data_IF_839330539083
#
_entry.id   IF_839330539083
#
_cell.length_a   1.000
_cell.length_b   1.000
_cell.length_c   1.000
_cell.angle_alpha   90.00
_cell.angle_beta   90.00
_cell.angle_gamma   90.00
#
_symmetry.space_group_name_H-M   'P 1'
#
loop_
_entity.id
_entity.type
_entity.pdbx_description
1 polymer ?
#
# COMPACT_ATOMS: atom_id res chain seq x y z
N UNK A 1 -78.36 -46.64 9.22
CA UNK A 1 -76.97 -45.98 8.68
C UNK A 1 -76.07 -47.02 8.04
N UNK A 2 -75.99 -47.17 6.91
CA UNK A 2 -75.61 -48.26 6.03
C UNK A 2 -74.31 -47.45 5.61
N UNK A 3 -73.41 -48.43 5.55
CA UNK A 3 -71.89 -48.35 4.85
C UNK A 3 -72.26 -48.95 3.69
N UNK A 4 -71.25 -47.89 2.74
CA UNK A 4 -71.46 -48.32 1.02
C UNK A 4 -70.00 -48.15 0.77
N UNK A 5 -69.39 -49.11 0.09
CA UNK A 5 -68.10 -49.03 -0.24
C UNK A 5 -68.60 -49.42 -1.56
N UNK A 6 -67.90 -48.35 -2.73
CA UNK A 6 -67.92 -48.40 -4.23
C UNK A 6 -66.61 -48.23 -4.66
N UNK A 7 -65.99 -49.59 -4.74
CA UNK A 7 -65.17 -49.33 -6.33
C UNK A 7 -65.54 -49.69 -7.70
N UNK A 8 -65.75 -49.00 -8.42
CA UNK A 8 -66.12 -48.83 -10.09
C UNK A 8 -65.02 -48.38 -10.54
N UNK A 9 -64.48 -49.67 -11.24
CA UNK A 9 -63.19 -49.82 -12.39
C UNK A 9 -63.36 -48.52 -13.86
N UNK A 10 -62.44 -48.62 -14.29
CA UNK A 10 -61.96 -47.59 -15.26
C UNK A 10 -61.99 -48.16 -16.42
N UNK A 11 -62.62 -48.32 -17.20
CA UNK A 11 -61.86 -49.09 -18.58
C UNK A 11 -63.12 -47.96 -19.84
N UNK A 12 -62.45 -47.72 -21.26
CA UNK A 12 -61.86 -48.48 -22.05
C UNK A 12 -61.70 -47.33 -23.06
N UNK A 13 -60.10 -46.56 -23.31
CA UNK A 13 -59.67 -46.42 -24.89
C UNK A 13 -60.43 -46.10 -25.98
N UNK A 14 -60.17 -44.50 -26.73
CA UNK A 14 -58.89 -44.23 -27.33
C UNK A 14 -59.08 -42.64 -27.86
N UNK A 15 -57.67 -41.78 -28.41
CA UNK A 15 -56.90 -42.46 -29.22
C UNK A 15 -55.81 -41.36 -29.29
N UNK A 16 -54.79 -41.80 -29.66
CA UNK A 16 -53.67 -41.21 -30.66
C UNK A 16 -53.56 -40.04 -30.90
N UNK A 17 -52.16 -39.08 -29.66
CA UNK A 17 -51.31 -38.29 -30.25
C UNK A 17 -49.98 -38.99 -30.30
N UNK A 18 -49.70 -39.09 -31.34
CA UNK A 18 -48.20 -39.14 -32.08
C UNK A 18 -47.03 -38.47 -31.26
N UNK A 19 -46.57 -38.74 -30.46
CA UNK A 19 -45.82 -38.15 -29.76
C UNK A 19 -44.31 -38.15 -30.32
N UNK A 20 -44.25 -37.47 -31.25
CA UNK A 20 -42.69 -37.53 -31.69
C UNK A 20 -42.14 -36.11 -31.24
N UNK A 21 -41.23 -35.88 -30.86
CA UNK A 21 -40.47 -34.96 -29.93
C UNK A 21 -40.59 -34.30 -28.34
N UNK A 22 -39.82 -35.34 -28.07
CA UNK A 22 -39.93 -34.91 -26.27
C UNK A 22 -38.39 -36.06 -26.37
N UNK A 23 -37.18 -35.17 -26.74
CA UNK A 23 -35.66 -35.17 -26.54
C UNK A 23 -35.45 -33.89 -26.90
N UNK A 24 -36.29 -32.77 -25.95
CA UNK A 24 -35.27 -31.78 -26.24
C UNK A 24 -33.99 -31.31 -24.68
N UNK A 25 -32.86 -32.42 -24.63
CA UNK A 25 -31.77 -31.81 -23.84
C UNK A 25 -32.06 -30.51 -23.53
N UNK A 26 -32.51 -30.04 -22.37
CA UNK A 26 -31.96 -28.50 -22.26
C UNK A 26 -30.75 -29.01 -21.74
N UNK A 27 -29.43 -28.50 -22.40
CA UNK A 27 -28.29 -28.30 -21.74
C UNK A 27 -28.26 -27.13 -20.45
N UNK A 28 -27.75 -27.39 -19.27
CA UNK A 28 -27.69 -26.87 -18.01
C UNK A 28 -26.85 -25.43 -18.59
N UNK A 29 -27.03 -24.87 -18.53
CA UNK A 29 -26.19 -23.58 -18.20
C UNK A 29 -25.06 -23.60 -17.89
N UNK A 30 -23.90 -23.52 -18.79
CA UNK A 30 -22.63 -23.89 -17.63
C UNK A 30 -22.36 -22.16 -17.74
N UNK A 31 -21.94 -21.99 -16.52
CA UNK A 31 -21.87 -20.91 -15.84
C UNK A 31 -19.99 -21.29 -16.38
N UNK A 32 -19.63 -20.43 -17.29
CA UNK A 32 -18.13 -20.01 -17.67
C UNK A 32 -17.65 -19.22 -16.13
N UNK A 33 -16.24 -20.18 -15.93
CA UNK A 33 -15.44 -19.88 -14.75
C UNK A 33 -14.94 -18.94 -15.56
N UNK A 34 -13.65 -18.30 -14.35
CA UNK A 34 -11.91 -17.88 -14.50
C UNK A 34 -10.96 -18.92 -13.76
N UNK A 35 -9.78 -18.25 -14.23
CA UNK A 35 -8.95 -18.49 -13.20
C UNK A 35 -8.40 -17.82 -12.15
N UNK A 36 -7.50 -18.17 -10.98
CA UNK A 36 -6.61 -17.31 -10.25
C UNK A 36 -4.93 -18.02 -10.72
N UNK A 37 -3.87 -17.20 -10.94
CA UNK A 37 -2.74 -17.69 -11.09
C UNK A 37 -1.94 -16.65 -9.84
N UNK A 38 -1.49 -16.80 -8.86
CA UNK A 38 -0.54 -15.84 -8.16
C UNK A 38 0.51 -16.06 -7.81
N UNK A 39 1.37 -15.25 -7.07
CA UNK A 39 2.97 -15.53 -6.62
C UNK A 39 2.76 -14.51 -5.15
N UNK A 40 3.43 -15.78 -4.19
CA UNK A 40 3.65 -15.37 -3.01
C UNK A 40 4.89 -14.83 -2.76
N UNK A 41 5.19 -13.62 -1.94
CA UNK A 41 7.09 -13.03 -2.48
C UNK A 41 6.88 -12.84 -0.53
N UNK A 42 7.98 -12.94 -0.08
CA UNK A 42 8.60 -11.93 0.97
C UNK A 42 8.65 -10.68 0.74
N UNK A 43 8.30 -9.61 2.06
CA UNK A 43 8.30 -8.17 1.30
C UNK A 43 9.37 -7.76 0.99
N UNK A 44 10.56 -7.55 1.87
CA UNK A 44 11.94 -6.99 2.29
C UNK A 44 12.61 -7.09 1.22
N UNK A 45 12.86 -9.15 0.96
CA UNK A 45 14.14 -9.95 -0.20
C UNK A 45 13.32 -9.95 -1.55
N UNK A 46 11.88 -9.92 -1.67
CA UNK A 46 11.23 -10.31 -2.85
C UNK A 46 11.21 -11.52 -3.41
N UNK A 47 12.08 -12.47 -2.51
CA UNK A 47 12.11 -13.75 -2.51
C UNK A 47 10.39 -14.41 -2.96
N UNK A 48 10.49 -15.74 -3.27
CA UNK A 48 9.02 -16.21 -3.99
C UNK A 48 9.14 -16.82 -2.35
N UNK A 49 8.02 -17.13 -1.88
CA UNK A 49 7.30 -18.03 -0.46
C UNK A 49 7.00 -19.52 -0.79
N UNK A 50 7.34 -20.19 -0.67
CA UNK A 50 6.90 -21.63 -0.80
C UNK A 50 6.12 -22.15 0.02
N UNK A 51 4.90 -23.10 0.54
CA UNK A 51 4.13 -23.71 1.43
C UNK A 51 3.35 -22.71 2.53
N UNK A 52 2.90 -21.58 1.28
CA UNK A 52 2.06 -20.26 2.36
C UNK A 52 0.72 -21.36 1.65
N UNK A 53 -0.44 -21.17 2.53
CA UNK A 53 -1.46 -21.44 2.72
C UNK A 53 -2.62 -20.32 2.23
N UNK A 54 -2.97 -20.44 0.92
CA UNK A 54 -3.97 -19.24 0.39
C UNK A 54 -5.14 -19.91 0.47
N UNK A 55 -5.50 -18.92 1.37
CA UNK A 55 -7.34 -18.64 1.65
C UNK A 55 -8.10 -18.39 0.57
N UNK A 56 -8.80 -18.00 0.07
CA UNK A 56 -9.82 -17.54 -1.15
C UNK A 56 -11.01 -17.69 -0.75
N UNK A 57 -11.95 -16.63 -0.41
CA UNK A 57 -13.30 -16.14 0.02
C UNK A 57 -14.13 -15.40 -0.91
N UNK A 58 -15.46 -16.24 -0.84
CA UNK A 58 -16.53 -15.32 -1.54
C UNK A 58 -17.78 -16.31 -1.23
N UNK A 59 -18.28 -16.24 0.14
CA UNK A 59 -19.21 -17.15 0.89
C UNK A 59 -18.97 -18.60 0.50
N UNK A 60 -18.41 -19.15 -0.27
CA UNK A 60 -17.20 -20.11 -0.24
C UNK A 60 -15.64 -20.19 0.12
N UNK A 61 -15.32 -21.26 0.98
CA UNK A 61 -13.96 -21.00 1.42
C UNK A 61 -12.90 -22.08 0.92
N UNK A 62 -11.99 -21.59 -0.42
CA UNK A 62 -11.65 -22.33 -1.00
C UNK A 62 -9.50 -21.86 -0.74
N UNK A 63 -8.51 -23.14 -0.36
CA UNK A 63 -7.14 -23.04 -0.35
C UNK A 63 -6.80 -23.78 -1.10
N UNK A 64 -5.73 -22.91 -1.33
CA UNK A 64 -4.37 -23.45 -2.19
C UNK A 64 -2.97 -23.35 -1.50
N UNK A 65 -1.92 -24.15 -1.97
CA UNK A 65 -0.59 -24.26 -0.84
C UNK A 65 0.35 -23.63 -2.14
N UNK A 66 1.04 -22.55 -2.11
CA UNK A 66 2.05 -22.72 -2.89
C UNK A 66 3.65 -23.31 -3.06
N UNK A 67 3.84 -23.66 -4.49
CA UNK A 67 4.81 -24.83 -5.04
C UNK A 67 6.27 -23.89 -4.91
N UNK A 68 7.39 -24.30 -4.79
CA UNK A 68 8.68 -23.89 -4.54
C UNK A 68 9.09 -22.75 -5.04
N UNK A 69 8.30 -22.15 -5.99
CA UNK A 69 9.10 -20.87 -6.90
C UNK A 69 7.75 -19.55 -6.48
N UNK A 70 7.13 -20.66 -5.37
CA UNK A 70 6.06 -19.25 -5.00
C UNK A 70 4.44 -19.10 -5.33
N UNK A 71 4.47 -19.92 -6.78
CA UNK A 71 3.50 -19.72 -7.39
C UNK A 71 1.92 -21.01 -6.78
N UNK A 72 0.99 -19.99 -6.86
CA UNK A 72 -0.16 -20.94 -6.63
C UNK A 72 -1.22 -20.89 -7.46
N UNK A 73 -2.13 -22.04 -8.03
CA UNK A 73 -3.22 -21.87 -9.00
C UNK A 73 -4.43 -22.34 -8.88
N UNK A 74 -5.70 -21.81 -9.24
CA UNK A 74 -7.26 -22.23 -8.71
C UNK A 74 -7.85 -21.78 -9.88
N UNK A 75 -8.22 -23.15 -10.41
CA UNK A 75 -9.02 -23.91 -11.28
C UNK A 75 -10.59 -23.32 -10.83
N UNK A 76 -11.64 -22.96 -12.28
CA UNK A 76 -12.80 -23.10 -12.41
C UNK A 76 -13.39 -22.14 -11.10
N UNK A 77 -13.36 -20.70 -10.71
CA UNK A 77 -13.61 -19.97 -9.92
C UNK A 77 -14.99 -19.09 -10.79
N UNK A 78 -16.05 -19.12 -9.67
CA UNK A 78 -17.13 -18.62 -10.36
C UNK A 78 -16.69 -17.16 -10.73
N UNK A 79 -17.53 -16.15 -11.69
CA UNK A 79 -16.66 -14.81 -11.86
C UNK A 79 -17.50 -13.74 -10.14
N UNK A 80 -16.96 -13.40 -10.13
CA UNK A 80 -16.82 -12.52 -8.62
C UNK A 80 -15.78 -12.00 -8.37
N UNK A 81 -15.90 -11.17 -7.17
CA UNK A 81 -14.67 -10.14 -6.47
C UNK A 81 -14.23 -11.24 -5.24
N UNK A 82 -13.36 -11.66 -5.02
CA UNK A 82 -12.47 -12.83 -4.23
C UNK A 82 -11.59 -12.05 -3.72
N UNK A 83 -11.69 -12.48 -1.60
CA UNK A 83 -10.32 -11.84 -1.12
C UNK A 83 -9.50 -13.27 -1.28
N UNK A 84 -7.96 -12.52 -1.37
CA UNK A 84 -7.20 -13.89 -1.20
C UNK A 84 -6.13 -13.66 -0.24
N UNK A 85 -6.08 -14.32 0.94
CA UNK A 85 -5.35 -14.13 2.35
C UNK A 85 -4.39 -15.66 2.06
N UNK A 86 -3.13 -14.58 2.46
CA UNK A 86 -2.02 -16.18 2.61
C UNK A 86 -1.69 -16.23 3.90
N UNK A 87 -1.53 -17.42 4.28
CA UNK A 87 -0.94 -17.31 5.66
C UNK A 87 0.37 -18.23 5.61
N UNK A 88 0.83 -18.17 6.59
CA UNK A 88 2.57 -19.18 6.65
C UNK A 88 3.01 -18.61 8.37
N UNK A 89 3.55 -19.90 8.84
CA UNK A 89 4.65 -19.53 9.98
C UNK A 89 5.37 -19.01 10.08
N UNK A 90 5.77 -17.94 11.13
CA UNK A 90 6.92 -16.93 10.90
C UNK A 90 6.57 -15.89 9.90
N UNK A 91 5.49 -15.74 9.29
CA UNK A 91 4.70 -14.37 8.46
C UNK A 91 3.82 -13.58 9.04
N UNK A 92 3.55 -12.41 9.14
CA UNK A 92 2.52 -12.04 8.81
C UNK A 92 1.46 -11.95 8.14
N UNK A 93 0.11 -12.42 7.89
CA UNK A 93 -0.72 -12.83 6.84
C UNK A 93 -1.06 -11.41 6.39
N UNK A 94 -1.79 -11.79 4.90
CA UNK A 94 -1.90 -10.37 4.02
C UNK A 94 -2.87 -10.79 3.14
N UNK A 95 -3.55 -10.62 2.89
CA UNK A 95 -4.84 -10.16 1.81
C UNK A 95 -4.89 -8.66 1.07
N UNK A 96 -5.33 -9.40 -0.08
CA UNK A 96 -5.92 -8.19 -1.17
C UNK A 96 -7.66 -9.18 -2.01
N UNK A 97 -7.60 -8.04 -2.32
CA UNK A 97 -9.18 -8.29 -3.39
C UNK A 97 -8.96 -8.52 -4.89
N UNK A 98 -9.00 -9.38 -5.75
CA UNK A 98 -9.29 -9.64 -7.13
C UNK A 98 -10.56 -10.11 -7.96
N UNK A 99 -11.06 -9.16 -8.54
CA UNK A 99 -11.71 -9.53 -9.65
C UNK A 99 -11.71 -10.70 -10.43
N UNK A 100 -12.57 -11.87 -10.74
CA UNK A 100 -12.54 -13.40 -11.34
C UNK A 100 -13.54 -12.76 -12.52
N UNK A 101 -13.13 -12.73 -14.24
CA UNK A 101 -14.00 -12.43 -15.49
C UNK A 101 -13.96 -13.70 -15.68
N UNK A 102 -14.91 -14.04 -16.00
CA UNK A 102 -15.71 -15.93 -17.33
C UNK A 102 -14.38 -15.84 -18.46
N UNK A 103 -13.96 -17.16 -18.21
CA UNK A 103 -12.73 -17.61 -19.21
C UNK A 103 -11.75 -16.50 -19.33
N UNK A 104 -11.03 -16.02 -18.14
CA UNK A 104 -9.88 -15.30 -18.05
C UNK A 104 -9.20 -16.04 -16.70
N UNK A 105 -8.13 -15.69 -17.55
CA UNK A 105 -6.89 -15.55 -15.90
C UNK A 105 -6.69 -14.88 -15.09
N UNK A 106 -6.89 -14.13 -14.51
CA UNK A 106 -6.34 -13.40 -12.99
C UNK A 106 -5.33 -13.51 -12.45
N UNK A 107 -4.35 -12.89 -12.37
CA UNK A 107 -2.62 -13.02 -11.94
C UNK A 107 -2.98 -11.69 -10.72
N UNK A 108 -2.44 -12.44 -9.26
CA UNK A 108 -1.92 -11.46 -8.42
C UNK A 108 -0.92 -11.84 -7.43
N UNK A 109 -0.32 -10.91 -6.88
CA UNK A 109 0.92 -10.89 -6.19
C UNK A 109 0.52 -10.62 -4.88
N UNK A 110 1.26 -11.67 -3.82
CA UNK A 110 0.95 -11.45 -2.33
C UNK A 110 2.05 -11.19 -1.78
N UNK A 111 2.41 -10.60 -0.82
CA UNK A 111 3.54 -10.05 -0.26
C UNK A 111 3.44 -10.63 1.13
N UNK A 112 4.13 -11.17 2.02
CA UNK A 112 4.38 -11.45 3.35
C UNK A 112 5.72 -10.92 4.05
N UNK A 113 5.22 -10.25 5.34
CA UNK A 113 6.26 -9.58 6.22
C UNK A 113 6.76 -10.88 7.15
N UNK A 114 7.99 -11.37 7.09
CA UNK A 114 8.46 -12.50 8.09
C UNK A 114 8.68 -11.79 9.27
N UNK A 115 8.46 -12.60 10.22
CA UNK A 115 7.92 -12.26 11.28
C UNK A 115 9.70 -12.99 12.48
N UNK A 116 10.26 -11.97 12.97
CA UNK A 116 11.31 -12.71 13.56
C UNK A 116 10.92 -13.33 14.83
N UNK A 117 11.06 -14.65 14.88
CA UNK A 117 10.75 -15.31 15.68
C UNK A 117 11.43 -15.09 17.32
N UNK A 118 11.72 -13.87 17.90
CA UNK A 118 11.95 -13.97 19.11
C UNK A 118 10.85 -12.37 19.72
N UNK A 119 9.50 -13.27 20.00
CA UNK A 119 8.30 -12.27 20.17
C UNK A 119 8.17 -11.46 21.47
N UNK A 120 9.76 -11.62 22.89
CA UNK A 120 9.61 -10.89 23.57
C UNK A 120 10.42 -9.71 23.12
N UNK A 121 9.38 -8.85 23.39
CA UNK A 121 9.26 -7.09 23.14
C UNK A 121 8.28 -6.93 21.90
N UNK A 122 7.54 -7.95 21.54
CA UNK A 122 6.55 -7.21 19.96
C UNK A 122 5.41 -6.88 20.82
N UNK A 123 5.15 -5.54 20.54
CA UNK A 123 3.45 -4.48 20.48
C UNK A 123 2.72 -4.81 19.77
N UNK A 124 1.82 -5.23 20.11
CA UNK A 124 0.72 -5.31 18.84
C UNK A 124 -0.59 -4.30 18.71
N UNK A 125 -0.40 -3.33 17.88
CA UNK A 125 -1.80 -3.02 17.69
C UNK A 125 -2.65 -3.25 16.94
N UNK A 126 -4.10 -3.52 17.40
CA UNK A 126 -5.31 -4.82 16.56
C UNK A 126 -6.43 -3.51 16.25
N UNK A 127 -6.84 -4.31 15.35
CA UNK A 127 -8.39 -3.69 14.73
C UNK A 127 -9.25 -3.86 15.60
N UNK A 128 -9.34 -4.54 16.78
CA UNK A 128 -10.30 -4.57 17.76
C UNK A 128 -10.47 -3.66 18.32
N UNK A 129 -9.12 -2.77 18.66
CA UNK A 129 -8.94 -1.72 19.99
C UNK A 129 -8.84 -0.17 18.99
N UNK A 130 -8.85 -0.25 17.56
CA UNK A 130 -9.07 1.16 17.30
C UNK A 130 -10.33 1.51 17.00
N UNK A 131 -10.10 2.66 17.58
CA UNK A 131 -9.18 3.77 17.43
C UNK A 131 -8.63 3.55 18.56
N UNK A 132 -7.05 4.14 18.28
CA UNK A 132 -6.30 4.06 19.80
C UNK A 132 -5.79 5.24 19.54
N UNK A 133 -5.42 5.81 20.80
CA UNK A 133 -5.53 7.20 21.19
C UNK A 133 -4.11 7.13 21.43
N UNK A 134 -3.12 8.19 21.17
CA UNK A 134 -2.12 8.39 22.66
C UNK A 134 -1.76 9.82 22.60
N UNK A 135 -1.38 9.83 24.07
CA UNK A 135 -1.56 10.80 24.57
C UNK A 135 -0.16 11.58 24.78
N UNK A 136 1.13 10.70 24.73
CA UNK A 136 2.32 10.81 25.08
C UNK A 136 3.19 10.24 23.97
N UNK A 137 4.63 10.56 23.81
CA UNK A 137 5.22 10.11 22.63
C UNK A 137 5.29 8.50 23.27
N UNK A 138 5.04 7.81 22.05
CA UNK A 138 5.02 6.32 21.98
C UNK A 138 6.20 5.58 21.39
N UNK A 139 7.46 4.95 22.20
CA UNK A 139 8.64 5.09 21.74
C UNK A 139 8.57 3.38 21.74
N UNK A 140 9.42 2.67 20.71
CA UNK A 140 9.35 1.37 20.13
C UNK A 140 11.06 1.26 20.71
N UNK A 141 11.69 0.44 21.81
CA UNK A 141 13.02 0.60 22.20
C UNK A 141 14.08 -0.25 21.35
N UNK A 142 15.11 -0.44 20.95
CA UNK A 142 16.07 -1.16 19.85
C UNK A 142 15.68 -2.00 19.91
N UNK A 143 15.00 -2.81 20.31
CA UNK A 143 14.91 -4.50 20.59
C UNK A 143 13.38 -4.96 20.35
N UNK A 144 12.70 -3.50 20.47
CA UNK A 144 11.23 -4.43 20.57
C UNK A 144 10.67 -4.20 18.84
N UNK A 145 9.36 -4.98 18.36
CA UNK A 145 8.86 -4.63 17.55
C UNK A 145 7.49 -3.85 17.75
N UNK A 146 6.87 -3.22 16.84
CA UNK A 146 5.47 -2.64 16.41
C UNK A 146 4.86 -3.22 15.94
N UNK A 147 3.87 -4.22 15.62
CA UNK A 147 2.95 -4.67 14.55
C UNK A 147 1.43 -3.96 14.99
N UNK A 148 1.50 -3.19 13.63
CA UNK A 148 0.23 -2.66 13.63
C UNK A 148 -0.63 -3.54 12.19
N UNK A 149 -1.81 -4.26 13.02
CA UNK A 149 -2.52 -4.31 11.99
C UNK A 149 -3.19 -4.10 10.96
N UNK A 150 -3.82 -4.52 9.81
CA UNK A 150 -4.70 -3.93 9.10
C UNK A 150 -5.67 -3.22 9.39
N UNK A 151 -6.16 -2.00 9.17
CA UNK A 151 -7.60 -1.32 8.94
C UNK A 151 -7.28 -0.51 10.22
N UNK A 152 -6.07 -0.47 11.40
CA UNK A 152 -5.85 -0.04 12.11
C UNK A 152 -5.98 1.87 12.34
N UNK A 153 -6.57 1.97 13.23
CA UNK A 153 -6.51 3.84 12.72
C UNK A 153 -6.04 4.21 14.72
N UNK A 154 -5.42 5.36 14.16
CA UNK A 154 -4.47 5.82 15.73
C UNK A 154 -4.54 7.51 15.58
N UNK A 155 -4.88 8.03 16.54
CA UNK A 155 -5.08 9.44 16.90
C UNK A 155 -4.00 9.75 17.70
N UNK A 156 -3.11 10.48 17.32
CA UNK A 156 -2.07 11.52 18.40
C UNK A 156 -2.37 12.59 18.45
N UNK A 157 -2.27 13.27 20.07
CA UNK A 157 -2.86 14.27 20.20
C UNK A 157 -1.64 15.36 20.01
N UNK A 158 -1.83 16.67 20.04
CA UNK A 158 -0.97 17.59 19.11
C UNK A 158 0.42 17.67 19.80
N UNK A 159 1.62 17.32 19.12
CA UNK A 159 3.14 16.97 18.82
C UNK A 159 3.44 15.58 19.34
N UNK A 160 2.32 15.39 19.73
CA UNK A 160 2.96 13.62 20.39
C UNK A 160 3.76 12.96 18.76
N UNK A 161 5.01 12.29 19.21
CA UNK A 161 5.42 11.67 17.81
C UNK A 161 5.48 10.05 18.64
N UNK A 162 5.45 9.41 17.17
CA UNK A 162 5.27 7.88 17.30
C UNK A 162 7.04 7.66 17.09
N UNK A 163 7.94 7.74 17.98
CA UNK A 163 9.24 7.28 18.12
C UNK A 163 9.74 5.34 17.96
N UNK A 164 10.35 5.63 16.51
CA UNK A 164 10.46 4.12 16.34
C UNK A 164 12.39 3.96 16.39
N UNK A 165 12.76 3.06 17.54
CA UNK A 165 14.41 2.78 17.64
C UNK A 165 14.70 1.25 16.98
N UNK A 166 13.36 0.33 17.20
CA UNK A 166 13.55 -1.06 17.29
C UNK A 166 12.64 -0.60 15.67
N UNK A 167 11.93 -2.13 15.58
CA UNK A 167 11.09 -2.39 14.02
C UNK A 167 9.84 -2.00 14.49
N UNK A 168 9.41 -0.88 13.13
CA UNK A 168 7.78 -0.51 12.95
C UNK A 168 7.30 -1.74 11.55
N UNK A 169 6.33 -2.03 12.01
CA UNK A 169 5.31 -3.01 10.93
C UNK A 169 4.57 -3.02 11.46
N UNK A 170 4.41 -1.73 9.96
CA UNK A 170 2.55 -1.05 9.46
C UNK A 170 2.33 -1.64 8.55
N UNK A 171 0.95 -2.84 8.60
CA UNK A 171 0.40 -4.11 7.54
C UNK A 171 -0.51 -3.71 6.82
N UNK A 172 -0.86 -2.52 6.17
CA UNK A 172 -2.15 -1.99 5.48
C UNK A 172 -2.16 -3.13 4.30
N UNK A 173 -3.75 -3.06 3.66
CA UNK A 173 -3.91 -3.47 2.51
C UNK A 173 -4.66 -2.43 1.87
N UNK A 174 -4.79 -2.44 0.63
CA UNK A 174 -5.46 -1.31 -0.41
C UNK A 174 -6.98 -1.24 0.12
N UNK A 175 -7.87 -2.25 0.38
CA UNK A 175 -8.95 -1.97 0.89
C UNK A 175 -9.11 -1.97 2.31
N UNK A 176 -7.86 -1.55 3.11
CA UNK A 176 -7.90 -1.81 4.58
C UNK A 176 -6.62 -1.28 5.00
N UNK A 177 -6.28 -0.36 5.00
CA UNK A 177 -5.27 0.63 5.03
C UNK A 177 -5.15 1.26 6.53
N UNK A 178 -4.01 1.21 7.29
CA UNK A 178 -3.23 1.76 8.32
C UNK A 178 -3.28 3.29 8.51
N UNK A 179 -3.94 3.66 9.62
CA UNK A 179 -4.58 5.52 9.73
C UNK A 179 -3.42 5.64 10.37
N UNK A 180 -2.49 7.11 10.28
CA UNK A 180 -1.93 7.52 11.78
C UNK A 180 -2.32 9.04 11.28
N UNK A 181 -2.80 9.71 12.45
CA UNK A 181 -2.87 11.34 12.28
C UNK A 181 -3.44 11.61 13.55
N UNK A 182 -3.20 12.80 13.62
CA UNK A 182 -3.86 13.64 15.12
C UNK A 182 -5.16 13.23 14.99
N UNK A 183 -5.60 13.42 16.27
CA UNK A 183 -6.75 13.53 17.13
C UNK A 183 -7.77 14.79 16.59
N UNK A 184 -7.43 15.82 16.56
CA UNK A 184 -7.90 16.88 16.27
C UNK A 184 -7.55 17.25 14.47
N UNK A 185 -8.55 17.31 14.05
CA UNK A 185 -9.06 17.58 12.22
C UNK A 185 -8.46 18.80 11.93
N UNK A 186 -8.33 19.71 12.36
CA UNK A 186 -7.66 20.85 12.26
C UNK A 186 -6.19 21.31 12.79
N UNK A 187 -5.45 19.90 14.12
CA UNK A 187 -4.37 20.14 14.64
C UNK A 187 -3.42 19.07 13.59
N UNK A 188 -2.20 18.62 14.49
CA UNK A 188 -1.10 18.14 13.82
C UNK A 188 -0.68 17.45 14.94
N UNK A 189 0.22 16.05 14.98
CA UNK A 189 0.82 15.41 15.81
C UNK A 189 2.35 15.22 14.87
N UNK A 190 3.29 14.86 15.73
CA UNK A 190 4.91 14.74 16.01
C UNK A 190 5.46 13.71 15.22
N UNK A 191 4.67 13.51 14.02
CA UNK A 191 4.63 11.96 12.76
C UNK A 191 5.57 10.54 12.93
N UNK A 192 6.17 10.10 13.09
CA UNK A 192 6.81 8.94 12.79
C UNK A 192 8.28 9.56 12.98
N UNK A 193 9.45 8.96 13.62
CA UNK A 193 10.25 9.46 13.71
C UNK A 193 11.37 8.32 14.12
N UNK A 194 11.89 7.55 13.01
CA UNK A 194 12.62 7.16 12.90
C UNK A 194 14.28 7.38 13.27
N UNK A 195 14.72 6.47 14.35
CA UNK A 195 16.03 7.23 15.38
C UNK A 195 16.58 5.85 15.60
N UNK A 196 18.33 5.84 14.45
CA UNK A 196 19.39 5.23 14.36
C UNK A 196 18.67 3.61 14.61
N UNK A 197 16.97 3.10 13.82
CA UNK A 197 17.11 2.04 13.83
C UNK A 197 17.77 1.35 12.61
N UNK A 198 18.50 0.37 13.59
CA UNK A 198 19.52 -1.05 12.88
C UNK A 198 18.44 -2.26 12.40
N UNK A 199 16.82 -2.08 12.54
CA UNK A 199 16.16 -3.22 12.34
C UNK A 199 15.39 -3.08 11.02
N UNK A 200 15.37 -3.90 10.39
CA UNK A 200 14.49 -3.69 9.28
C UNK A 200 12.85 -3.27 9.68
N UNK A 201 12.39 -1.93 9.27
CA UNK A 201 11.03 -1.15 9.47
C UNK A 201 10.36 -0.76 8.22
N UNK A 202 9.09 -1.47 8.28
CA UNK A 202 8.10 -1.80 6.74
C UNK A 202 6.85 -0.62 7.11
N UNK A 203 6.44 -0.05 6.24
CA UNK A 203 5.19 0.86 5.94
C UNK A 203 4.52 0.45 4.82
N UNK A 204 3.50 -0.25 4.79
CA UNK A 204 2.31 -0.65 3.69
C UNK A 204 1.29 -0.50 3.37
N UNK A 205 0.76 0.12 2.75
CA UNK A 205 -0.85 0.81 2.70
C UNK A 205 -1.25 1.31 3.91
N UNK A 206 0.33 2.26 4.13
CA UNK A 206 -0.32 3.15 5.87
C UNK A 206 -0.50 4.87 5.13
N UNK A 207 -1.32 5.76 5.65
CA UNK A 207 -2.11 6.82 5.35
C UNK A 207 -1.65 7.28 6.47
N UNK A 208 -0.33 8.07 6.89
CA UNK A 208 0.43 8.90 8.14
C UNK A 208 0.16 10.26 7.66
N UNK A 209 -0.64 11.06 8.19
CA UNK A 209 -1.23 12.19 7.71
C UNK A 209 -1.11 13.33 8.64
N UNK A 210 -0.65 14.81 8.75
CA UNK A 210 -1.09 16.01 9.44
C UNK A 210 0.31 15.96 10.77
N UNK A 211 1.44 15.63 10.14
CA UNK A 211 2.93 15.92 10.53
C UNK A 211 3.05 17.02 11.22
N UNK A 212 3.42 17.47 12.00
CA UNK A 212 4.51 18.44 12.66
C UNK A 212 5.63 18.41 11.97
N UNK A 213 5.83 19.66 10.98
CA UNK A 213 7.72 20.14 10.53
C UNK A 213 7.68 18.57 9.76
N UNK A 214 7.93 17.57 10.25
CA UNK A 214 7.91 16.46 9.11
C UNK A 214 6.66 15.22 9.33
N UNK A 215 6.01 14.43 8.15
CA UNK A 215 5.55 13.42 8.61
C UNK A 215 6.11 12.42 9.12
N UNK A 216 7.08 11.89 7.90
CA UNK A 216 8.48 10.84 8.76
C UNK A 216 9.76 11.92 9.17
N UNK A 217 10.45 11.13 10.26
CA UNK A 217 11.59 11.98 9.93
C UNK A 217 12.51 10.73 10.22
N UNK A 218 13.75 10.43 9.08
CA UNK A 218 14.10 9.11 9.23
C UNK A 218 16.14 9.46 9.41
N UNK A 219 16.32 9.16 10.82
CA UNK A 219 17.69 9.34 11.19
C UNK A 219 18.16 8.29 11.37
N UNK A 220 20.12 8.19 10.54
CA UNK A 220 20.25 6.75 10.65
C UNK A 220 19.57 5.56 10.80
N UNK A 221 18.83 5.53 9.86
CA UNK A 221 17.77 4.53 9.58
C UNK A 221 16.94 4.22 7.95
N UNK A 222 16.75 3.06 7.83
CA UNK A 222 16.39 2.85 6.31
C UNK A 222 14.87 2.13 6.10
N UNK A 223 14.06 2.63 6.63
CA UNK A 223 12.96 1.36 6.57
C UNK A 223 12.25 1.91 4.97
N UNK A 224 11.58 0.63 4.40
CA UNK A 224 11.12 0.54 3.56
C UNK A 224 9.43 0.28 3.22
N UNK A 225 9.00 1.95 2.68
CA UNK A 225 7.83 2.55 3.05
C UNK A 225 7.28 2.51 1.09
N UNK A 226 6.11 1.86 1.07
CA UNK A 226 5.83 1.56 -0.01
C UNK A 226 4.05 1.75 -0.29
N UNK A 227 3.37 1.97 -1.12
CA UNK A 227 1.95 2.39 -1.15
C UNK A 227 1.20 3.06 -0.27
N UNK A 228 2.12 3.96 0.04
CA UNK A 228 1.59 4.45 1.62
C UNK A 228 1.12 5.97 0.70
N UNK A 229 0.46 6.51 1.76
CA UNK A 229 -0.27 8.20 1.52
C UNK A 229 0.72 9.17 2.86
N UNK A 230 1.45 9.92 2.47
CA UNK A 230 2.16 10.66 2.91
C UNK A 230 1.64 12.36 3.00
N UNK A 231 0.52 12.62 3.56
CA UNK A 231 0.19 13.88 3.41
C UNK A 231 0.13 14.49 4.59
N UNK A 232 -0.28 15.76 3.59
CA UNK A 232 -0.38 17.28 5.08
C UNK A 232 0.65 17.27 6.32
N UNK A 233 1.92 17.81 5.83
CA UNK A 233 2.49 18.26 6.92
C UNK A 233 2.39 19.67 7.02
N UNK A 234 2.15 20.29 8.86
CA UNK A 234 2.38 21.43 9.13
C UNK A 234 3.13 22.23 9.57
N UNK A 235 3.95 23.45 9.26
CA UNK A 235 4.98 24.06 9.73
C UNK A 235 4.59 25.07 10.85
N UNK A 236 5.56 25.30 11.84
CA UNK A 236 5.07 26.82 12.43
C UNK A 236 6.15 27.62 12.32
N UNK A 237 7.30 27.81 11.13
CA UNK A 237 8.11 28.14 11.47
C UNK A 237 8.16 28.71 9.99
N UNK A 238 9.11 29.50 9.47
CA UNK A 238 9.50 29.47 7.89
C UNK A 238 10.35 28.50 7.41
N UNK A 239 10.56 27.62 8.15
CA UNK A 239 11.02 26.59 7.97
C UNK A 239 10.17 25.53 6.92
N UNK A 240 10.37 25.41 5.68
CA UNK A 240 9.27 25.16 4.94
C UNK A 240 8.91 23.58 5.28
N UNK A 241 7.69 23.20 5.25
CA UNK A 241 7.40 21.71 5.93
C UNK A 241 8.09 20.76 4.65
N UNK A 242 8.46 18.98 5.81
CA UNK A 242 8.77 18.20 4.72
C UNK A 242 7.69 17.82 4.84
N UNK A 243 7.37 16.40 3.97
CA UNK A 243 6.92 14.94 4.08
C UNK A 243 7.77 13.92 4.88
N UNK A 244 9.17 14.35 4.18
CA UNK A 244 9.53 13.06 4.53
C UNK A 244 10.93 13.65 4.86
N UNK A 245 11.89 13.97 5.97
CA UNK A 245 13.35 13.98 5.91
C UNK A 245 14.10 12.86 6.31
N UNK A 246 14.85 13.12 5.33
CA UNK A 246 15.95 11.96 6.19
C UNK A 246 17.45 12.32 5.94
N UNK A 247 18.01 12.20 7.03
CA UNK A 247 19.70 12.37 7.62
C UNK A 247 20.31 11.86 8.03
N UNK A 248 21.96 12.10 8.10
CA UNK A 248 22.76 10.82 8.59
C UNK A 248 22.93 9.64 7.35
N UNK A 249 23.60 8.70 7.96
CA UNK A 249 23.28 7.42 7.16
C UNK A 249 22.26 7.22 6.61
N UNK A 250 21.39 7.39 6.30
CA UNK A 250 19.87 7.11 5.90
C UNK A 250 19.79 6.53 4.72
N UNK A 251 19.04 5.61 4.03
CA UNK A 251 18.66 4.94 2.55
C UNK A 251 17.77 4.45 2.67
N UNK A 252 16.49 5.14 3.03
CA UNK A 252 15.02 4.22 2.60
C UNK A 252 14.64 4.21 1.22
N UNK A 253 13.96 3.04 1.10
CA UNK A 253 13.68 2.75 -0.17
C UNK A 253 12.40 3.28 -0.10
N UNK A 254 11.28 4.18 -1.07
CA UNK A 254 10.28 4.89 -0.49
C UNK A 254 9.79 4.53 -2.42
N UNK A 255 8.33 3.98 -2.38
CA UNK A 255 7.87 3.04 -3.86
C UNK A 255 6.56 3.33 -3.67
N UNK A 256 6.20 3.50 -4.55
CA UNK A 256 4.60 3.67 -5.47
C UNK A 256 3.64 4.69 -4.14
N UNK A 257 4.45 5.48 -3.59
CA UNK A 257 3.78 6.47 -2.20
C UNK A 257 3.04 7.30 -3.16
N UNK A 258 2.58 8.20 -2.34
CA UNK A 258 1.55 9.22 -2.80
C UNK A 258 1.87 10.52 -1.44
N UNK A 259 3.02 11.60 -2.14
CA UNK A 259 3.55 12.09 -1.07
C UNK A 259 2.80 13.85 -1.73
N UNK A 260 2.36 14.55 -0.77
CA UNK A 260 1.09 15.63 -0.79
C UNK A 260 1.24 16.51 0.33
N UNK A 261 1.01 17.89 0.15
CA UNK A 261 0.70 18.53 1.01
C UNK A 261 1.52 19.18 2.53
N UNK A 262 2.58 18.92 1.50
CA UNK A 262 3.59 19.95 1.98
C UNK A 262 3.48 21.14 1.28
N UNK A 263 3.60 22.23 1.57
CA UNK A 263 3.47 23.99 2.05
C UNK A 263 4.56 24.65 2.79
N UNK A 264 4.60 26.27 2.20
CA UNK A 264 5.11 27.08 2.93
C UNK A 264 6.83 26.88 2.87
N UNK A 265 7.18 28.49 2.51
CA UNK A 265 8.69 28.49 2.97
C UNK A 265 9.41 27.86 2.20
N UNK A 266 9.51 27.46 0.52
CA UNK A 266 10.49 26.28 0.04
C UNK A 266 10.30 24.81 0.46
N UNK A 267 8.95 24.47 0.91
CA UNK A 267 8.63 23.27 1.13
C UNK A 267 9.34 21.71 0.32
N UNK A 268 9.61 20.73 0.77
CA UNK A 268 9.94 20.07 0.18
C UNK A 268 9.43 18.42 0.04
N UNK A 269 8.88 18.01 -0.59
CA UNK A 269 8.21 16.24 -0.66
C UNK A 269 9.17 15.32 0.39
N UNK A 270 10.05 15.25 -0.46
CA UNK A 270 11.78 14.55 -0.02
C UNK A 270 12.75 15.35 0.43
N UNK A 271 13.18 15.64 1.96
CA UNK A 271 14.50 16.25 1.62
C UNK A 271 15.58 15.46 2.06
N UNK A 272 16.73 15.40 1.82
CA UNK A 272 17.56 14.79 2.42
C UNK A 272 19.10 15.77 2.68
N UNK A 273 19.48 15.43 4.28
CA UNK A 273 20.72 16.23 4.51
C UNK A 273 21.92 15.68 3.89
N UNK A 274 22.79 15.08 3.15
CA UNK A 274 24.09 14.74 3.11
C UNK A 274 24.48 14.10 4.29
N UNK A 275 24.65 12.59 4.75
CA UNK A 275 25.18 12.18 3.28
C UNK A 275 23.78 10.99 3.18
N UNK A 276 22.16 11.31 3.82
CA UNK A 276 21.23 10.49 2.97
C UNK A 276 21.04 10.48 1.56
N UNK A 277 21.05 9.33 1.15
CA UNK A 277 20.70 9.35 -0.22
C UNK A 277 19.11 7.71 -0.16
N UNK A 278 18.30 8.27 -0.25
CA UNK A 278 16.81 7.48 -0.44
C UNK A 278 16.89 7.01 -1.59
N UNK A 279 16.18 5.65 -2.24
CA UNK A 279 16.00 5.21 -3.76
C UNK A 279 14.74 5.53 -4.06
N UNK A 280 14.06 6.72 -4.39
CA UNK A 280 12.80 6.81 -4.95
C UNK A 280 12.54 6.13 -6.13
N UNK A 281 11.24 5.32 -5.84
CA UNK A 281 10.55 4.54 -6.83
C UNK A 281 9.38 4.80 -7.29
N UNK A 282 9.06 4.88 -8.39
CA UNK A 282 7.42 5.12 -8.75
C UNK A 282 6.27 5.99 -7.80
N UNK A 283 7.22 6.99 -7.24
CA UNK A 283 6.26 7.89 -6.31
C UNK A 283 5.47 8.93 -7.32
N UNK A 284 4.24 9.61 -6.71
CA UNK A 284 3.61 10.80 -6.79
C UNK A 284 3.95 11.87 -5.76
N UNK A 285 4.39 12.80 -6.12
CA UNK A 285 5.57 13.26 -5.21
C UNK A 285 4.50 14.95 -5.92
N UNK A 286 3.91 15.58 -5.17
CA UNK A 286 2.98 17.12 -5.60
C UNK A 286 3.09 18.04 -4.75
N UNK A 287 3.72 19.10 -4.99
CA UNK A 287 3.56 20.40 -4.49
C UNK A 287 3.10 21.26 -4.43
N UNK A 288 2.77 22.98 -4.33
CA UNK A 288 2.16 23.81 -4.68
C UNK A 288 2.80 25.03 -4.68
N UNK A 289 3.10 25.43 -6.29
CA UNK A 289 3.46 26.55 -6.44
C UNK A 289 3.85 27.90 -6.03
N UNK A 290 2.32 28.27 -5.42
CA UNK A 290 2.80 28.93 -4.19
C UNK A 290 3.69 29.38 -2.92
N UNK A 291 4.33 28.64 -2.89
CA UNK A 291 5.36 28.38 -1.88
C UNK A 291 6.60 27.86 -2.02
N UNK A 292 6.98 28.38 -3.80
CA UNK A 292 7.73 27.90 -4.15
C UNK A 292 8.71 26.64 -3.81
N UNK A 293 8.12 25.64 -3.53
CA UNK A 293 7.89 24.05 -3.32
C UNK A 293 8.33 23.00 -3.87
N UNK A 294 9.53 22.41 -3.88
CA UNK A 294 10.31 21.28 -4.80
C UNK A 294 10.04 19.66 -3.79
N UNK A 295 9.67 19.07 -5.05
CA UNK A 295 9.30 17.72 -4.66
C UNK A 295 10.53 16.87 -3.79
N UNK A 296 11.74 17.15 -4.56
CA UNK A 296 13.35 16.21 -3.81
C UNK A 296 14.07 17.20 -3.65
N UNK A 297 15.28 17.06 -2.95
CA UNK A 297 15.68 17.84 -2.48
C UNK A 297 16.96 17.25 -1.45
N UNK A 298 18.11 17.69 -1.42
CA UNK A 298 19.59 17.22 -1.51
C UNK A 298 19.93 16.09 -0.53
N UNK A 299 19.42 15.37 -1.97
CA UNK A 299 19.89 13.31 -2.19
C UNK A 299 18.55 12.57 -2.70
N UNK A 300 18.58 11.38 -3.16
CA UNK A 300 17.90 10.44 -3.51
C UNK A 300 18.46 10.28 -4.76
N UNK A 301 18.40 8.65 -4.75
CA UNK A 301 18.00 8.38 -6.82
C UNK A 301 16.70 8.35 -7.22
N UNK A 302 16.22 9.03 -8.14
CA UNK A 302 14.63 9.04 -8.12
C UNK A 302 14.72 8.37 -10.10
N UNK A 303 13.61 6.85 -9.47
CA UNK A 303 13.58 6.08 -10.86
C UNK A 303 11.77 6.25 -10.93
N UNK A 304 11.25 6.71 -12.42
CA UNK A 304 10.21 6.38 -12.57
C UNK A 304 8.65 7.02 -11.65
N UNK A 305 9.40 8.28 -11.25
CA UNK A 305 8.88 9.28 -10.14
C UNK A 305 7.16 10.13 -11.13
N UNK A 306 6.63 10.47 -11.15
CA UNK A 306 5.74 11.00 -11.09
C UNK A 306 5.67 12.57 -10.09
N UNK A 307 7.10 13.67 -10.94
CA UNK A 307 6.83 15.26 -9.95
C UNK A 307 5.87 15.92 -10.31
N UNK A 308 5.34 16.50 -9.64
CA UNK A 308 4.49 18.05 -10.31
C UNK A 308 4.20 18.66 -9.04
N UNK A 309 3.64 19.90 -9.66
CA UNK A 309 2.94 21.32 -8.65
C UNK A 309 1.73 21.39 -8.90
N UNK A 310 0.92 21.90 -7.95
CA UNK A 310 -0.42 22.42 -8.08
C UNK A 310 -0.44 23.71 -8.47
N UNK A 311 -0.54 24.65 -9.46
CA UNK A 311 -0.55 25.77 -9.91
C UNK A 311 -2.11 26.27 -9.91
N UNK A 312 -2.52 27.48 -8.76
CA UNK A 312 -3.70 28.23 -8.86
C UNK A 312 -3.68 29.31 -10.18
N UNK A 313 -4.44 29.23 -10.74
CA UNK A 313 -4.59 30.26 -12.36
C UNK A 313 -5.55 31.08 -12.13
N UNK A 314 -6.14 31.37 -11.12
CA UNK A 314 -7.74 31.91 -10.85
C UNK A 314 -8.75 31.44 -11.46
N UNK A 315 -8.86 30.68 -12.27
CA UNK A 315 -10.16 30.08 -12.24
C UNK A 315 -10.31 28.08 -11.84
N UNK A 316 -9.13 28.01 -11.45
CA UNK A 316 -9.02 26.57 -10.74
C UNK A 316 -7.25 26.34 -10.45
N UNK A 317 -6.84 24.32 -10.33
CA UNK A 317 -6.03 24.11 -9.68
C UNK A 317 -5.66 23.45 -11.46
N UNK A 318 -4.69 23.91 -11.76
CA UNK A 318 -3.88 22.96 -12.46
C UNK A 318 -2.52 22.01 -12.28
N UNK A 319 -3.02 21.11 -12.75
CA UNK A 319 -1.43 20.39 -12.22
C UNK A 319 0.17 20.61 -13.95
N UNK A 320 0.59 20.49 -13.49
CA UNK A 320 2.20 20.69 -14.24
C UNK A 320 2.86 19.49 -13.72
N UNK A 321 3.56 19.14 -14.51
CA UNK A 321 4.65 17.85 -13.83
C UNK A 321 6.04 18.51 -14.50
N UNK A 322 7.13 17.85 -13.82
CA UNK A 322 8.40 17.77 -14.08
C UNK A 322 8.93 16.82 -14.48
N UNK A 323 9.43 16.80 -15.96
CA UNK A 323 9.70 15.37 -17.43
C UNK A 323 11.25 15.56 -17.24
N UNK A 324 11.92 16.50 -16.65
CA UNK A 324 13.22 16.91 -17.13
C UNK A 324 14.31 15.61 -16.10
N UNK A 325 15.37 14.82 -16.88
CA UNK A 325 16.05 14.48 -16.16
C UNK A 325 17.14 14.78 -15.28
N UNK A 326 17.61 16.61 -15.48
CA UNK A 326 18.27 17.22 -14.61
C UNK A 326 19.84 17.84 -15.60
N UNK A 327 20.54 18.88 -14.80
CA UNK A 327 21.48 19.32 -15.28
C UNK A 327 22.62 19.46 -14.38
N UNK A 328 23.77 19.19 -14.44
CA UNK A 328 24.38 18.00 -14.56
C UNK A 328 22.90 16.14 -14.89
N UNK A 329 23.23 15.22 -15.45
CA UNK A 329 22.56 14.15 -15.67
C UNK A 329 23.08 13.30 -14.89
N UNK A 330 23.24 12.78 -13.57
CA UNK A 330 23.48 11.47 -13.08
C UNK A 330 22.74 9.60 -13.30
N UNK A 331 22.47 8.45 -14.08
CA UNK A 331 21.45 7.85 -13.79
C UNK A 331 22.37 6.30 -13.13
N UNK A 332 23.29 6.51 -12.22
CA UNK A 332 23.74 4.91 -11.95
C UNK A 332 23.30 5.36 -10.26
N UNK A 333 23.23 6.84 -9.82
CA UNK A 333 22.55 6.56 -8.47
C UNK A 333 23.80 5.90 -7.17
N UNK A 334 24.74 6.80 -7.45
CA UNK A 334 26.51 6.38 -7.02
C UNK A 334 26.12 7.13 -5.17
N UNK A 335 25.27 8.05 -5.31
CA UNK A 335 25.50 8.64 -3.85
C UNK A 335 25.71 10.78 -4.33
N UNK A 336 26.59 10.69 -5.25
CA UNK A 336 26.64 11.95 -5.33
C UNK A 336 25.90 12.82 -6.27
N UNK A 337 25.36 13.77 -5.39
CA UNK A 337 23.98 14.44 -5.66
C UNK A 337 24.28 15.74 -6.33
N UNK A 338 24.58 15.65 -7.71
CA UNK A 338 24.87 16.45 -8.58
C UNK A 338 23.60 16.83 -9.22
N UNK A 339 22.80 16.08 -9.87
CA UNK A 339 21.64 16.06 -10.78
C UNK A 339 20.53 16.96 -10.06
N UNK A 340 20.34 18.36 -10.76
CA UNK A 340 19.33 19.49 -10.65
C UNK A 340 18.09 19.51 -11.55
N UNK A 341 17.02 19.58 -11.68
CA UNK A 341 16.07 19.73 -12.33
C UNK A 341 16.70 20.92 -13.57
N UNK A 342 16.52 20.29 -15.17
CA UNK A 342 17.03 21.12 -16.05
C UNK A 342 15.02 22.24 -16.46
N UNK A 343 13.82 21.99 -15.37
CA UNK A 343 12.91 22.36 -16.02
C UNK A 343 13.14 23.64 -15.05
N UNK A 344 12.28 24.75 -16.10
CA UNK A 344 11.90 26.07 -15.26
C UNK A 344 10.94 25.86 -13.86
N UNK A 345 10.27 24.54 -13.89
CA UNK A 345 10.18 24.31 -11.98
C UNK A 345 10.77 24.19 -11.22
N UNK A 346 11.53 23.68 -11.93
CA UNK A 346 12.67 23.03 -10.52
C UNK A 346 12.63 21.86 -9.25
N UNK A 347 11.11 21.36 -9.65
CA UNK A 347 10.95 20.31 -8.42
C UNK A 347 11.69 19.22 -8.13
N UNK A 348 13.00 19.27 -8.38
CA UNK A 348 14.05 18.86 -7.64
C UNK A 348 15.60 19.01 -8.14
N UNK A 349 16.64 19.37 -6.93
CA UNK A 349 17.40 19.90 -6.49
C UNK A 349 18.41 18.55 -5.95
N UNK A 350 20.27 19.09 -6.44
CA UNK A 350 20.80 18.29 -5.65
C UNK A 350 20.82 16.96 -5.57
N UNK A 351 20.22 15.58 -5.92
CA UNK A 351 19.77 14.53 -6.46
C UNK A 351 20.74 13.98 -6.94
N UNK A 352 20.95 12.49 -6.11
CA UNK A 352 21.84 11.85 -6.71
C UNK A 352 21.78 10.98 -7.89
N UNK A 353 20.64 11.07 -8.45
CA UNK A 353 20.22 10.59 -10.13
C UNK A 353 19.02 10.35 -10.43
N UNK A 354 18.56 10.91 -11.44
CA UNK A 354 17.25 10.57 -12.05
C UNK A 354 17.08 9.86 -13.20
N UNK A 355 16.20 8.86 -13.29
CA UNK A 355 15.63 8.35 -14.56
C UNK A 355 14.62 7.82 -14.92
N UNK A 356 13.81 7.72 -15.97
CA UNK A 356 12.24 7.42 -16.33
C UNK A 356 11.43 8.50 -15.82
N UNK A 357 11.60 10.16 -15.34
CA UNK A 357 10.48 10.47 -15.10
C UNK A 357 9.22 10.49 -15.83
N UNK A 358 7.79 10.51 -15.18
CA UNK A 358 6.67 10.89 -15.67
C UNK A 358 5.89 11.28 -15.76
N UNK A 359 5.46 11.68 -17.11
CA UNK A 359 4.09 12.60 -16.89
C UNK A 359 2.96 12.83 -16.53
N UNK A 360 2.13 11.45 -15.99
CA UNK A 360 1.29 11.15 -15.67
C UNK A 360 1.31 10.30 -14.12
N UNK A 361 0.48 10.57 -12.86
CA UNK A 361 0.22 9.84 -11.92
C UNK A 361 0.48 8.09 -11.87
N UNK A 362 1.13 7.70 -11.35
CA UNK A 362 0.60 6.26 -11.11
C UNK A 362 -0.71 5.59 -11.29
#
# INVERSE_FOLDING_TARGET
MKKILITVYFSVILAVVSCTDLTKTYDEPTIDTGQLLGIVRETVTNRPLAGVTVHIDNSVHLTAETDLSGYFFIPDLIPNTYSVCGTKDGYVQASLTVDIDPNRTSVVELYLVRIDTNLTGTIVWRRQQSPIHINQPFTVGASDTLLIEPGVMVYFENKIPLIIRGTLLSMGMPEDSVFLTSDDPNGYWGGIRFLNNQTTSILNYTSVTRGLEQILLIENSSPYIFRCNLNHSYTMCETGGMAVFCKGSSSPIIHNCYITGFSNFKACGVNCETPANPLLLCNNIIGHRSALDTCVCGGGFLDGNYLAVNIWTGDGIIRVSDTSLGDPVDETGDGLCTTSSSDTLGLFSNVDGVTRPKSRPN
#
